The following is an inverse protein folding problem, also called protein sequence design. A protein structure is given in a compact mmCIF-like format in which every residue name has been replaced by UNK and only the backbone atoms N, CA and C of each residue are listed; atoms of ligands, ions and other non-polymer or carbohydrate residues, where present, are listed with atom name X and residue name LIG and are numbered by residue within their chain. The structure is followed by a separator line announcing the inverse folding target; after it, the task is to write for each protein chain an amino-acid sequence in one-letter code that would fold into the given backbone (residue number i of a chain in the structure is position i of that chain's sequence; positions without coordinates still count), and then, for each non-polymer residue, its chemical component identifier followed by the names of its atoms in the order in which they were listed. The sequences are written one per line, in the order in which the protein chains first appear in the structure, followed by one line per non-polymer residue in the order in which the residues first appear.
data_IF_026152121026
#
_entry.id   IF_026152121026
#
_cell.length_a   1.000
_cell.length_b   1.000
_cell.length_c   1.000
_cell.angle_alpha   90.00
_cell.angle_beta   90.00
_cell.angle_gamma   90.00
#
_symmetry.space_group_name_H-M   'P 1'
#
loop_
_entity.id
_entity.type
_entity.pdbx_description
1 polymer ?
#
# COMPACT_ATOMS: atom_id res chain seq x y z
N UNK A 1 -0.71 34.05 -6.66
CA UNK A 1 0.68 33.90 -7.15
C UNK A 1 1.14 32.97 -7.51
N UNK A 2 0.75 31.46 -7.17
CA UNK A 2 1.70 30.43 -6.97
C UNK A 2 1.89 29.60 -8.24
N UNK A 3 0.63 29.41 -9.10
CA UNK A 3 0.37 29.25 -10.34
C UNK A 3 1.49 30.03 -11.30
N UNK A 4 1.51 31.54 -11.53
CA UNK A 4 2.72 32.19 -12.13
C UNK A 4 3.97 31.79 -12.02
N UNK A 5 4.20 31.55 -10.72
CA UNK A 5 5.85 31.34 -9.96
C UNK A 5 5.66 29.93 -10.63
N UNK A 6 4.98 28.90 -10.98
CA UNK A 6 5.32 27.49 -11.02
C UNK A 6 5.37 27.74 -12.92
N UNK A 7 4.51 28.30 -13.59
CA UNK A 7 4.97 28.97 -15.00
C UNK A 7 5.88 29.21 -15.35
N UNK A 8 6.35 30.27 -14.13
CA UNK A 8 8.07 31.03 -14.54
C UNK A 8 9.24 29.95 -14.52
N UNK A 9 8.99 28.99 -13.31
CA UNK A 9 9.89 28.03 -13.24
C UNK A 9 9.63 26.62 -13.95
N UNK A 10 8.48 26.52 -14.54
CA UNK A 10 8.64 25.39 -15.97
C UNK A 10 9.31 26.16 -17.10
N UNK A 11 8.79 27.35 -17.34
CA UNK A 11 9.46 28.02 -18.22
C UNK A 11 10.98 28.20 -18.39
N UNK A 12 11.61 28.33 -17.05
CA UNK A 12 12.90 28.81 -16.84
C UNK A 12 14.03 27.24 -17.14
N UNK A 13 13.48 25.95 -16.01
CA UNK A 13 13.49 24.38 -16.14
C UNK A 13 13.49 23.81 -17.80
N UNK A 14 12.30 24.23 -18.02
CA UNK A 14 12.70 23.75 -19.86
C UNK A 14 13.53 24.38 -20.56
N UNK A 15 14.23 25.61 -20.34
CA UNK A 15 15.33 25.95 -21.08
C UNK A 15 14.46 26.41 -22.97
N UNK A 16 13.21 26.52 -22.90
CA UNK A 16 12.45 26.91 -24.50
C UNK A 16 11.76 27.81 -23.61
N UNK A 17 10.98 29.09 -25.09
CA UNK A 17 10.32 29.98 -24.75
C UNK A 17 8.76 29.47 -25.44
N UNK A 18 8.73 27.95 -26.26
CA UNK A 18 7.88 27.29 -26.96
C UNK A 18 6.79 26.62 -25.27
N UNK A 19 5.68 27.15 -25.58
CA UNK A 19 4.88 26.33 -24.10
C UNK A 19 4.39 25.33 -24.58
N UNK A 20 4.32 24.65 -25.30
CA UNK A 20 4.64 23.05 -25.70
C UNK A 20 5.80 22.53 -24.74
N UNK A 21 6.91 22.81 -24.80
CA UNK A 21 7.73 22.17 -24.64
C UNK A 21 7.85 22.93 -23.01
N UNK A 22 7.54 23.82 -21.84
CA UNK A 22 6.96 23.81 -20.52
C UNK A 22 5.88 23.17 -20.55
N UNK A 23 5.02 22.78 -21.29
CA UNK A 23 3.68 21.88 -20.53
C UNK A 23 4.11 20.51 -20.90
N UNK A 24 4.89 20.26 -21.81
CA UNK A 24 5.67 18.95 -21.73
C UNK A 24 6.82 18.42 -20.28
N UNK A 25 7.38 19.59 -20.37
CA UNK A 25 8.52 19.22 -18.68
C UNK A 25 7.15 19.35 -17.55
N UNK A 26 6.33 20.28 -17.80
CA UNK A 26 5.13 20.15 -16.33
C UNK A 26 4.22 18.71 -16.29
N UNK A 27 3.98 18.03 -17.36
CA UNK A 27 3.21 16.73 -17.25
C UNK A 27 4.20 15.47 -17.19
N UNK A 28 5.63 15.92 -17.29
CA UNK A 28 6.91 14.73 -17.29
C UNK A 28 7.05 14.92 -15.72
N UNK A 29 6.88 15.86 -15.24
CA UNK A 29 7.18 15.99 -13.65
C UNK A 29 5.90 15.23 -13.05
N UNK A 30 4.49 15.71 -13.58
CA UNK A 30 3.61 14.92 -12.84
C UNK A 30 3.66 13.54 -12.87
N UNK A 31 3.73 12.78 -13.88
CA UNK A 31 4.18 11.58 -14.18
C UNK A 31 5.02 11.43 -13.19
N UNK A 32 6.14 11.73 -13.17
CA UNK A 32 7.44 10.87 -12.08
C UNK A 32 6.71 11.13 -10.21
N UNK A 33 6.25 12.31 -10.70
CA UNK A 33 5.91 12.41 -8.91
C UNK A 33 4.80 11.21 -8.80
N UNK A 34 3.66 11.08 -9.88
CA UNK A 34 2.45 9.90 -9.58
C UNK A 34 3.42 8.21 -9.56
N UNK A 35 4.25 8.11 -9.86
CA UNK A 35 5.12 7.09 -9.99
C UNK A 35 5.56 6.96 -9.13
N UNK A 36 6.36 8.13 -8.46
CA UNK A 36 7.04 7.97 -6.92
C UNK A 36 5.83 7.09 -5.97
N UNK A 37 4.68 7.82 -6.15
CA UNK A 37 3.38 7.56 -5.03
C UNK A 37 3.24 5.96 -5.24
N UNK A 38 2.97 5.57 -6.72
CA UNK A 38 2.75 4.33 -7.16
C UNK A 38 3.97 3.37 -6.37
N UNK A 39 5.01 4.02 -6.46
CA UNK A 39 6.16 3.30 -5.52
C UNK A 39 5.99 2.83 -4.35
N UNK A 40 5.45 4.07 -3.26
CA UNK A 40 5.18 3.66 -2.03
C UNK A 40 4.23 3.26 -1.87
N UNK A 41 2.86 3.22 -3.13
CA UNK A 41 1.45 2.37 -2.41
C UNK A 41 2.01 0.64 -2.58
N UNK A 42 2.61 0.32 -3.95
CA UNK A 42 3.33 -1.19 -3.76
C UNK A 42 3.92 -1.46 -2.71
N UNK A 43 5.09 -0.55 -1.88
CA UNK A 43 5.72 -1.12 -0.71
C UNK A 43 4.60 -0.73 0.74
N UNK A 44 3.51 -0.03 0.70
CA UNK A 44 2.51 -0.52 1.63
C UNK A 44 1.43 -1.87 1.29
N UNK A 45 1.74 -2.26 -0.01
CA UNK A 45 0.96 -3.14 -0.44
C UNK A 45 1.82 -4.69 0.44
N UNK A 46 2.77 -4.72 0.12
CA UNK A 46 3.99 -5.55 0.19
C UNK A 46 3.80 -5.72 2.42
N UNK A 47 4.30 -4.18 2.60
CA UNK A 47 3.97 -4.46 3.93
C UNK A 47 2.94 -4.95 4.57
N UNK A 48 1.40 -4.55 3.99
CA UNK A 48 0.41 -5.41 4.86
C UNK A 48 0.11 -6.78 4.80
N UNK A 49 0.55 -7.15 3.08
CA UNK A 49 0.78 -8.64 3.17
C UNK A 49 1.89 -9.39 4.17
N UNK A 50 3.17 -8.88 4.43
CA UNK A 50 3.88 -9.35 5.73
C UNK A 50 3.21 -9.66 6.87
N UNK A 51 2.71 -8.33 7.11
CA UNK A 51 1.74 -8.36 8.18
C UNK A 51 0.28 -9.84 8.45
N UNK A 52 -0.70 -9.63 7.29
CA UNK A 52 -0.99 -10.90 7.25
C UNK A 52 -0.56 -12.11 7.44
N UNK A 53 0.74 -12.28 6.67
CA UNK A 53 1.83 -13.65 6.79
C UNK A 53 2.10 -13.97 8.31
N UNK A 54 2.28 -13.06 9.37
CA UNK A 54 2.69 -12.95 10.45
C UNK A 54 1.22 -13.28 11.93
N UNK A 55 0.03 -12.66 11.29
CA UNK A 55 -1.36 -12.70 12.06
C UNK A 55 -1.48 -14.40 11.66
N UNK A 56 -1.63 -14.71 10.53
CA UNK A 56 -1.98 -16.07 9.94
C UNK A 56 -1.12 -17.21 11.00
N UNK A 57 0.09 -16.81 10.97
CA UNK A 57 1.49 -17.62 11.93
C UNK A 57 0.52 -17.98 13.40
N UNK A 58 0.18 -16.26 14.31
CA UNK A 58 -0.05 -16.40 15.18
C UNK A 58 -1.15 -16.94 16.02
N UNK A 59 -2.40 -16.74 14.80
CA UNK A 59 -3.43 -17.43 15.10
C UNK A 59 -3.36 -19.12 15.07
N UNK A 60 -2.62 -19.58 13.88
CA UNK A 60 -2.32 -21.07 13.69
C UNK A 60 -1.73 -21.14 14.99
N UNK A 61 -0.72 -21.14 15.67
CA UNK A 61 -0.06 -20.98 16.78
C UNK A 61 -0.82 -21.42 17.94
N UNK A 62 -1.69 -20.79 18.04
CA UNK A 62 -2.90 -20.30 19.33
C UNK A 62 -4.08 -20.98 18.48
N UNK A 63 -4.61 -21.69 17.78
CA UNK A 63 -5.27 -22.47 17.55
C UNK A 63 -4.58 -23.78 17.84
N UNK A 64 -3.54 -24.47 17.53
CA UNK A 64 -2.65 -25.71 17.63
C UNK A 64 -2.48 -25.60 19.23
N UNK A 65 -2.00 -24.65 19.98
CA UNK A 65 -2.45 -24.88 21.75
C UNK A 65 -3.49 -24.95 21.77
N UNK A 66 -4.61 -24.62 21.82
CA UNK A 66 -5.70 -24.37 22.26
C UNK A 66 -6.42 -25.84 21.79
N UNK A 67 -6.25 -26.58 20.87
CA UNK A 67 -6.69 -27.74 20.37
C UNK A 67 -6.11 -28.42 20.95
N UNK A 68 -4.44 -28.18 21.47
CA UNK A 68 -3.56 -29.57 22.32
C UNK A 68 -3.38 -29.06 23.64
N UNK A 69 -4.43 -28.28 24.38
CA UNK A 69 -4.24 -28.17 25.90
C UNK A 69 -3.98 -28.77 26.95
N UNK A 70 -4.03 -30.28 26.49
CA UNK A 70 -3.40 -31.26 27.65
C UNK A 70 -2.12 -31.62 27.33
N UNK A 71 -1.45 -31.15 25.90
CA UNK A 71 0.25 -30.82 25.68
C UNK A 71 0.88 -29.83 25.93
N UNK A 72 0.00 -28.85 26.44
CA UNK A 72 0.73 -27.29 26.36
C UNK A 72 0.57 -27.04 27.74
N UNK A 73 -0.50 -28.20 28.17
CA UNK A 73 -0.45 -28.36 29.96
C UNK A 73 0.80 -29.34 30.55
N UNK A 74 1.56 -29.83 29.34
CA UNK A 74 2.69 -30.68 29.85
C UNK A 74 3.90 -29.62 29.50
N UNK A 75 4.07 -28.57 29.16
CA UNK A 75 4.71 -27.34 28.60
C UNK A 75 5.01 -26.39 29.41
N UNK A 76 3.59 -25.93 30.07
CA UNK A 76 3.48 -24.62 30.49
C UNK A 76 2.06 -24.80 31.96
N UNK A 77 2.27 -24.43 33.05
CA UNK A 77 1.16 -24.20 33.71
C UNK A 77 -0.12 -23.91 33.09
N UNK A 78 -1.36 -24.27 32.62
CA UNK A 78 -2.24 -23.83 32.26
C UNK A 78 -3.49 -24.13 33.57
N UNK A 79 -4.39 -22.74 33.66
CA UNK A 79 -4.85 -22.30 35.40
C UNK A 79 -5.95 -22.89 34.25
N UNK A 80 -7.40 -23.49 35.38
CA UNK A 80 -8.68 -23.28 34.97
C UNK A 80 -8.80 -22.01 34.54
N UNK A 81 -9.43 -21.90 33.17
CA UNK A 81 -10.23 -20.67 32.58
C UNK A 81 -9.27 -20.18 31.13
N UNK A 82 -7.97 -20.86 31.25
CA UNK A 82 -7.23 -20.57 29.97
C UNK A 82 -7.72 -20.95 28.58
N UNK A 83 -8.35 -21.91 28.59
CA UNK A 83 -9.27 -21.80 27.00
C UNK A 83 -10.38 -20.82 27.15
N UNK A 84 -10.62 -20.13 27.65
CA UNK A 84 -11.63 -18.14 27.25
C UNK A 84 -10.57 -17.82 26.83
N UNK A 85 -9.64 -17.52 27.69
CA UNK A 85 -8.25 -16.62 27.11
C UNK A 85 -7.84 -16.82 25.79
N UNK A 86 -7.49 -18.36 25.90
CA UNK A 86 -7.02 -18.51 24.10
C UNK A 86 -8.20 -18.17 23.44
N UNK A 87 -9.58 -18.47 23.40
CA UNK A 87 -10.45 -18.42 22.45
C UNK A 87 -10.69 -16.78 22.17
N UNK A 88 -10.43 -16.09 22.89
CA UNK A 88 -10.48 -14.88 22.95
C UNK A 88 -9.44 -14.36 22.78
N UNK A 89 -8.50 -14.63 22.03
CA UNK A 89 -7.00 -13.88 21.64
C UNK A 89 -6.69 -14.91 20.32
N UNK A 90 -7.61 -15.70 19.89
CA UNK A 90 -7.67 -16.20 18.51
C UNK A 90 -8.99 -15.49 17.71
N UNK A 91 -9.99 -14.48 18.39
CA UNK A 91 -10.90 -13.85 18.04
C UNK A 91 -10.64 -12.66 17.80
N UNK A 92 -9.80 -11.75 18.69
CA UNK A 92 -8.95 -10.89 18.68
C UNK A 92 -8.18 -10.49 17.34
N UNK A 93 -7.06 -12.19 17.23
CA UNK A 93 -6.31 -11.77 16.06
C UNK A 93 -7.04 -11.54 14.44
N UNK A 94 -8.13 -12.65 14.72
CA UNK A 94 -8.76 -12.72 13.61
C UNK A 94 -9.59 -11.48 13.48
N UNK A 95 -10.12 -10.89 13.81
CA UNK A 95 -10.87 -9.39 13.79
C UNK A 95 -9.54 -8.52 13.20
N UNK A 96 -8.32 -8.28 13.82
CA UNK A 96 -6.92 -7.48 13.33
C UNK A 96 -6.94 -7.91 11.72
N UNK A 97 -6.81 -9.47 11.91
CA UNK A 97 -6.26 -10.24 10.22
C UNK A 97 -7.31 -9.33 9.24
N UNK A 98 -8.71 -10.23 9.67
CA UNK A 98 -9.83 -9.35 8.83
C UNK A 98 -10.03 -8.02 8.24
N UNK A 99 -9.17 -7.20 9.32
CA UNK A 99 -9.20 -5.79 8.93
C UNK A 99 -8.28 -5.32 8.02
N UNK A 100 -6.90 -5.78 8.54
CA UNK A 100 -5.68 -5.94 7.49
C UNK A 100 -5.88 -6.59 6.04
N UNK A 101 -6.71 -7.34 6.11
CA UNK A 101 -7.36 -7.79 4.59
C UNK A 101 -7.97 -7.29 3.55
N UNK A 102 -8.80 -6.49 4.50
CA UNK A 102 -10.23 -5.22 3.79
C UNK A 102 -9.23 -4.36 3.10
N UNK A 103 -8.00 -3.70 4.30
CA UNK A 103 -7.32 -2.65 3.61
C UNK A 103 -6.32 -3.20 2.31
N UNK A 104 -5.77 -4.59 2.54
CA UNK A 104 -4.91 -4.58 1.73
C UNK A 104 -5.78 -4.59 0.13
N UNK A 105 -6.67 -4.88 0.29
CA UNK A 105 -7.85 -5.32 -1.06
C UNK A 105 -8.11 -3.88 -1.55
N UNK A 106 -8.48 -2.99 -0.76
CA UNK A 106 -8.42 -1.55 -1.13
C UNK A 106 -7.64 -0.86 -1.40
N UNK A 107 -6.49 -1.56 -0.94
CA UNK A 107 -4.43 -0.92 -1.46
C UNK A 107 -4.48 -1.42 -2.86
N UNK A 108 -4.68 -2.40 -3.16
CA UNK A 108 -4.90 -3.09 -4.57
C UNK A 108 -5.63 -2.86 -5.49
N UNK A 109 -6.95 -1.90 -5.15
CA UNK A 109 -8.14 -1.78 -6.21
C UNK A 109 -7.04 0.24 -6.48
N UNK A 110 -6.56 0.89 -5.05
CA UNK A 110 -6.27 1.91 -5.68
C UNK A 110 -4.93 2.09 -6.52
N UNK A 111 -3.95 0.90 -5.89
CA UNK A 111 -3.13 0.93 -6.87
C UNK A 111 -3.15 0.78 -8.55
N UNK A 112 -4.11 -0.28 -8.96
CA UNK A 112 -4.74 -0.33 -10.07
C UNK A 112 -5.22 0.96 -10.55
N UNK A 113 -6.20 1.40 -10.34
CA UNK A 113 -6.43 3.00 -10.71
C UNK A 113 -5.18 3.49 -10.78
N UNK A 114 -4.34 4.28 -9.91
CA UNK A 114 -3.17 4.25 -9.93
C UNK A 114 -2.06 4.47 -11.34
N UNK A 115 -1.97 2.89 -11.67
CA UNK A 115 -1.64 2.46 -12.59
C UNK A 115 -1.97 2.94 -13.92
N UNK A 116 -3.73 2.78 -14.48
CA UNK A 116 -4.13 3.28 -15.01
C UNK A 116 -4.16 4.33 -15.57
N UNK A 117 -4.02 5.39 -14.20
CA UNK A 117 -4.15 7.15 -14.33
C UNK A 117 -2.50 7.32 -15.08
N UNK A 118 -1.32 6.63 -14.45
CA UNK A 118 -0.04 6.88 -14.87
C UNK A 118 -0.12 6.87 -16.74
N UNK A 119 -0.55 5.42 -16.84
CA UNK A 119 -0.41 5.13 -18.23
C UNK A 119 -1.03 6.38 -19.26
N UNK A 120 -2.37 6.95 -18.47
CA UNK A 120 -2.80 7.75 -18.93
C UNK A 120 -2.41 9.07 -19.66
N UNK A 121 -1.25 9.59 -18.42
CA UNK A 121 -0.32 10.48 -18.45
C UNK A 121 -0.03 10.54 -19.50
N UNK A 122 1.21 9.40 -19.24
CA UNK A 122 1.80 8.99 -20.19
C UNK A 122 1.73 9.06 -21.74
N UNK A 123 0.40 8.61 -22.27
CA UNK A 123 0.08 8.79 -23.26
C UNK A 123 -0.69 10.44 -23.84
N UNK A 124 -0.92 11.02 -23.00
CA UNK A 124 -0.64 11.99 -22.94
C UNK A 124 0.44 12.97 -23.13
N UNK A 125 1.53 12.72 -22.63
CA UNK A 125 2.71 13.38 -22.66
C UNK A 125 3.26 12.93 -23.58
N UNK A 126 3.09 11.23 -24.76
CA UNK A 126 3.68 11.06 -25.85
C UNK A 126 3.62 11.95 -26.72
N UNK A 127 2.37 13.04 -27.10
CA UNK A 127 1.86 13.90 -28.19
C UNK A 127 2.91 15.02 -28.17
N UNK A 128 3.13 15.44 -27.35
CA UNK A 128 4.64 16.24 -27.36
C UNK A 128 5.71 16.01 -27.95
N UNK A 129 6.35 14.41 -28.27
CA UNK A 129 7.45 14.25 -28.45
C UNK A 129 7.00 14.01 -30.11
N UNK A 130 6.14 13.90 -30.68
CA UNK A 130 5.65 13.88 -31.97
C UNK A 130 5.45 15.23 -33.09
N UNK A 131 5.89 16.23 -32.29
CA UNK A 131 5.62 17.94 -32.93
C UNK A 131 7.41 17.95 -33.10
#
# INVERSE_FOLDING_TARGET
MDGLVRLLELAYSSGSVYISDVMHLGFQREVQEEQGWLSFLHGWCVYVDDRLAYLDAIIRELELCSNRTSVAQFLVELRSGDDVVFADAIMYFKAIHDFEAEKLANLHIFSQASVAHVARRRQFVARFSSV
#
